data_IF_952976812126
#
_entry.id   IF_952976812126
#
_cell.length_a   1.000
_cell.length_b   1.000
_cell.length_c   1.000
_cell.angle_alpha   90.00
_cell.angle_beta   90.00
_cell.angle_gamma   90.00
#
_symmetry.space_group_name_H-M   'P 1'
#
loop_
_entity.id
_entity.type
_entity.pdbx_description
1 polymer ?
#
# COMPACT_ATOMS: atom_id res chain seq x y z
N UNK A 1 11.49 5.76 8.29
CA UNK A 1 10.04 5.59 9.42
C UNK A 1 10.10 4.72 9.87
N UNK A 2 8.71 4.12 10.89
CA UNK A 2 8.86 3.39 11.44
C UNK A 2 9.19 1.64 10.40
N UNK A 3 8.30 1.37 9.45
CA UNK A 3 8.73 0.69 8.75
C UNK A 3 9.96 0.32 8.05
N UNK A 4 10.95 1.22 7.63
CA UNK A 4 12.08 1.14 7.14
C UNK A 4 13.15 0.15 8.72
N UNK A 5 12.61 1.00 10.07
CA UNK A 5 12.96 0.11 11.06
C UNK A 5 12.67 -1.29 11.32
N UNK A 6 11.57 -1.59 11.02
CA UNK A 6 10.62 -2.61 10.93
C UNK A 6 10.94 -3.84 9.94
N UNK A 7 11.45 -3.35 8.74
CA UNK A 7 11.98 -3.88 7.56
C UNK A 7 13.71 -4.34 8.49
N UNK A 8 14.00 -3.12 8.30
CA UNK A 8 16.05 -3.66 8.68
C UNK A 8 15.84 -4.32 9.91
N UNK A 9 14.99 -4.61 10.73
CA UNK A 9 15.08 -5.46 11.85
C UNK A 9 14.49 -7.03 11.40
N UNK A 10 13.58 -7.14 10.81
CA UNK A 10 12.58 -8.45 10.77
C UNK A 10 12.67 -8.97 9.25
N UNK A 11 13.80 -8.39 8.55
CA UNK A 11 13.66 -8.50 6.90
C UNK A 11 12.44 -8.28 5.98
N UNK A 12 11.23 -7.99 6.59
CA UNK A 12 9.86 -7.82 5.69
C UNK A 12 10.22 -7.03 4.46
N UNK A 13 9.54 -7.13 3.75
CA UNK A 13 9.00 -6.64 2.04
C UNK A 13 8.76 -5.51 2.51
N UNK A 14 8.96 -3.91 2.51
CA UNK A 14 8.08 -2.61 2.44
C UNK A 14 7.06 -2.24 1.24
N UNK A 15 6.21 -2.19 1.46
CA UNK A 15 5.32 -2.22 0.33
C UNK A 15 4.32 -1.05 0.62
N UNK A 16 4.14 0.37 -0.23
CA UNK A 16 3.48 1.33 -0.54
C UNK A 16 2.33 1.07 -1.33
N UNK A 17 1.30 1.39 -1.17
CA UNK A 17 0.01 1.45 -2.10
C UNK A 17 0.53 2.74 -3.49
N UNK A 18 1.03 4.03 -3.21
CA UNK A 18 1.24 5.01 -4.14
C UNK A 18 3.22 4.35 -4.91
N UNK A 19 3.59 3.76 -3.89
CA UNK A 19 5.14 2.93 -5.11
C UNK A 19 4.87 2.00 -6.03
N UNK A 20 3.27 1.13 -5.65
CA UNK A 20 2.83 0.24 -6.11
C UNK A 20 2.26 0.68 -7.34
N UNK A 21 1.49 1.49 -7.08
CA UNK A 21 0.59 2.36 -8.40
C UNK A 21 1.68 2.89 -9.23
N UNK A 22 2.82 3.66 -8.80
CA UNK A 22 3.53 4.58 -9.71
C UNK A 22 4.30 3.61 -10.23
N UNK A 23 5.04 2.09 -9.98
CA UNK A 23 5.39 0.80 -10.36
C UNK A 23 4.78 0.66 -11.68
N UNK A 24 3.70 0.36 -11.72
CA UNK A 24 2.77 -0.55 -12.11
C UNK A 24 2.87 0.30 -13.34
N UNK A 25 1.90 1.92 -12.87
CA UNK A 25 2.01 2.63 -14.41
C UNK A 25 3.59 2.83 -15.12
N UNK A 26 4.60 3.01 -14.65
CA UNK A 26 5.73 3.19 -15.20
C UNK A 26 6.00 1.83 -15.91
N UNK A 27 5.76 0.70 -15.50
CA UNK A 27 6.31 -0.40 -16.28
C UNK A 27 5.11 -1.05 -17.02
N UNK A 28 3.88 -0.11 -17.30
CA UNK A 28 2.68 0.05 -18.27
C UNK A 28 2.64 -1.61 -18.27
N UNK A 29 1.93 -1.95 -16.99
CA UNK A 29 1.35 -3.12 -17.09
C UNK A 29 -0.44 -2.61 -16.90
N UNK A 30 -0.49 -4.16 -17.26
CA UNK A 30 -2.66 -3.96 -17.28
C UNK A 30 -2.87 -3.29 -16.63
N UNK A 31 -2.93 -3.23 -15.25
CA UNK A 31 -3.53 -2.65 -14.08
C UNK A 31 -2.78 -1.30 -14.08
N UNK A 32 -1.89 -1.41 -14.31
CA UNK A 32 -1.26 0.05 -14.31
C UNK A 32 -1.60 1.05 -15.27
N UNK A 33 -1.71 0.68 -16.55
CA UNK A 33 -2.62 1.40 -17.81
C UNK A 33 -4.10 1.78 -17.66
N UNK A 34 -4.98 0.77 -16.54
CA UNK A 34 -6.22 1.53 -16.37
C UNK A 34 -5.93 2.27 -15.49
N UNK A 35 -5.03 2.25 -14.38
CA UNK A 35 -5.05 2.99 -12.98
C UNK A 35 -4.38 4.15 -13.71
N UNK A 36 -3.51 4.68 -14.19
CA UNK A 36 -3.20 5.81 -15.08
C UNK A 36 -4.10 6.59 -15.83
N UNK A 37 -5.27 5.87 -16.27
CA UNK A 37 -6.69 6.52 -16.88
C UNK A 37 -6.89 7.84 -15.73
N UNK A 38 -7.41 7.27 -14.82
CA UNK A 38 -7.59 7.58 -13.61
C UNK A 38 -7.07 9.15 -13.43
N UNK A 39 -6.05 8.28 -12.73
CA UNK A 39 -4.53 9.78 -12.72
C UNK A 39 -4.42 10.87 -12.76
N UNK A 40 -4.28 10.58 -14.46
CA UNK A 40 -4.06 11.62 -15.65
C UNK A 40 -5.64 12.44 -15.65
N UNK A 41 -6.60 11.71 -15.08
CA UNK A 41 -8.23 12.14 -15.39
C UNK A 41 -7.89 13.10 -14.02
N UNK A 42 -7.29 13.31 -12.82
CA UNK A 42 -7.36 13.79 -11.67
C UNK A 42 -8.61 12.84 -10.43
N UNK A 43 -8.96 11.96 -10.93
CA UNK A 43 -9.90 10.98 -10.48
C UNK A 43 -9.18 10.23 -9.43
N UNK A 44 -9.88 9.76 -8.31
CA UNK A 44 -9.37 8.72 -7.54
C UNK A 44 -9.67 7.71 -8.00
N UNK A 45 -8.49 6.65 -7.99
CA UNK A 45 -8.45 5.16 -8.15
C UNK A 45 -9.30 4.12 -7.86
N UNK A 46 -9.83 3.32 -8.18
CA UNK A 46 -10.87 2.52 -7.58
C UNK A 46 -10.53 1.80 -6.69
N UNK A 47 -11.41 1.62 -5.50
CA UNK A 47 -10.19 0.89 -4.20
C UNK A 47 -10.34 -1.13 -4.84
N UNK A 48 -10.97 -1.40 -5.28
CA UNK A 48 -11.24 -2.87 -6.34
C UNK A 48 -10.02 -3.00 -7.22
N UNK A 49 -9.49 -1.51 -7.67
CA UNK A 49 -8.37 -1.63 -8.55
C UNK A 49 -7.03 -1.59 -8.26
N UNK A 50 -6.50 -0.72 -6.52
CA UNK A 50 -5.77 -0.79 -5.56
C UNK A 50 -5.68 -2.25 -4.94
N UNK A 51 -6.37 -2.57 -4.85
CA UNK A 51 -6.92 -4.06 -4.32
C UNK A 51 -6.02 -5.07 -5.33
N UNK A 52 -5.91 -4.91 -6.36
CA UNK A 52 -5.97 -6.07 -7.84
C UNK A 52 -4.22 -5.73 -7.29
N UNK A 53 -3.78 -4.10 -7.76
CA UNK A 53 -2.42 -4.17 -7.66
C UNK A 53 -1.59 -4.70 -6.54
N UNK A 54 -2.25 -4.40 -5.31
CA UNK A 54 -1.40 -5.18 -3.91
C UNK A 54 -1.45 -6.64 -4.26
N UNK A 55 -2.73 -7.45 -4.62
CA UNK A 55 -2.71 -8.65 -4.46
C UNK A 55 -1.56 -8.69 -5.48
N UNK A 56 -1.05 -8.82 -6.97
CA UNK A 56 0.09 -9.13 -7.43
C UNK A 56 1.34 -9.03 -7.31
N UNK A 57 1.27 -7.62 -6.23
CA UNK A 57 2.14 -7.74 -5.28
C UNK A 57 2.48 -8.48 -4.19
N UNK A 58 1.38 -9.05 -3.62
CA UNK A 58 1.81 -10.01 -2.55
C UNK A 58 1.95 -11.27 -3.12
N UNK A 59 1.87 -11.33 -4.53
CA UNK A 59 1.95 -12.86 -4.80
C UNK A 59 3.41 -13.32 -5.43
N UNK A 60 4.31 -12.29 -5.41
CA UNK A 60 5.53 -12.41 -5.48
C UNK A 60 6.67 -13.14 -4.68
N UNK A 61 7.13 -13.51 -5.12
CA UNK A 61 8.26 -14.75 -4.41
C UNK A 61 8.91 -14.13 -3.50
N UNK A 62 9.51 -12.89 -3.07
CA UNK A 62 10.09 -12.55 -2.47
C UNK A 62 8.95 -12.05 -0.77
N UNK A 63 7.70 -11.42 -1.20
CA UNK A 63 6.78 -11.86 -0.12
C UNK A 63 6.36 -13.27 0.80
N UNK A 64 6.51 -14.35 -0.27
CA UNK A 64 6.35 -15.34 0.33
C UNK A 64 7.30 -15.85 1.11
N UNK A 65 8.53 -15.38 0.70
CA UNK A 65 9.94 -16.29 1.71
C UNK A 65 10.00 -14.84 2.57
N UNK A 66 9.75 -13.91 2.80
CA UNK A 66 10.14 -12.87 3.84
C UNK A 66 8.79 -12.11 4.38
N UNK A 67 7.97 -12.35 4.20
CA UNK A 67 6.75 -11.78 4.58
C UNK A 67 6.39 -9.84 4.21
N UNK A 68 5.59 -9.33 4.01
CA UNK A 68 5.48 -7.71 4.05
C UNK A 68 4.82 -6.55 5.40
N UNK A 69 5.38 -5.95 4.95
CA UNK A 69 4.36 -4.31 5.63
C UNK A 69 3.74 -3.56 4.71
N UNK A 70 2.39 -4.05 4.98
CA UNK A 70 1.40 -2.55 4.08
C UNK A 70 1.53 -1.60 4.93
N UNK A 71 2.56 -0.37 4.35
CA UNK A 71 2.27 0.98 4.88
C UNK A 71 1.11 1.56 4.20
N UNK A 72 0.17 2.03 4.84
CA UNK A 72 -0.64 2.82 4.57
C UNK A 72 -1.94 2.08 4.11
N UNK A 73 -1.86 0.97 4.17
CA UNK A 73 -3.24 0.23 3.07
C UNK A 73 -3.67 -0.51 4.58
N UNK A 74 -4.76 -0.82 4.24
CA UNK A 74 -6.18 0.01 3.65
C UNK A 74 -6.20 1.68 4.56
N UNK A 75 -6.63 2.14 3.77
CA UNK A 75 -7.24 3.44 4.63
C UNK A 75 -8.59 3.88 4.26
N UNK A 76 -9.59 3.42 3.73
CA UNK A 76 -10.66 3.10 4.12
C UNK A 76 -11.52 2.37 4.30
N UNK A 77 -12.82 1.92 4.34
CA UNK A 77 -13.82 0.74 4.73
C UNK A 77 -14.17 -0.12 3.14
N UNK A 78 -14.01 0.56 2.47
CA UNK A 78 -14.64 -0.29 1.18
C UNK A 78 -13.15 -0.95 0.46
N UNK A 79 -12.00 -0.35 0.99
CA UNK A 79 -10.35 -1.37 0.92
C UNK A 79 -10.39 -2.38 1.78
N UNK A 80 -10.74 -2.16 2.68
CA UNK A 80 -10.52 -3.38 3.77
C UNK A 80 -11.42 -4.35 3.38
N UNK A 81 -12.76 -4.14 2.47
CA UNK A 81 -13.96 -5.17 2.32
C UNK A 81 -13.25 -5.59 1.26
N UNK A 82 -12.79 -4.72 0.26
CA UNK A 82 -12.36 -5.14 -1.30
C UNK A 82 -10.81 -6.22 -0.69
N UNK A 83 -10.26 -5.89 0.43
CA UNK A 83 -9.26 -6.95 0.92
C UNK A 83 -9.60 -8.44 1.44
N UNK A 84 -10.76 -8.38 2.23
CA UNK A 84 -11.35 -9.58 2.14
C UNK A 84 -11.81 -10.34 1.33
N UNK A 85 -12.79 -9.68 0.01
CA UNK A 85 -13.43 -10.20 -1.05
C UNK A 85 -11.82 -10.82 -1.83
N UNK A 86 -11.35 -10.36 -2.00
CA UNK A 86 -10.13 -10.90 -2.72
C UNK A 86 -9.28 -11.91 -1.92
N UNK A 87 -9.45 -12.03 -0.83
CA UNK A 87 -8.68 -13.32 0.16
C UNK A 87 -7.65 -12.86 0.52
N UNK A 88 -7.13 -11.86 0.56
CA UNK A 88 -6.15 -11.27 1.15
C UNK A 88 -5.70 -11.16 2.98
N UNK A 89 -5.32 -12.42 3.28
CA UNK A 89 -5.36 -12.17 5.21
C UNK A 89 -4.13 -11.27 5.56
N UNK A 90 -4.36 -10.53 6.27
CA UNK A 90 -3.47 -9.82 7.62
C UNK A 90 -3.09 -10.38 8.57
N UNK A 91 -1.94 -10.93 8.97
CA UNK A 91 -1.58 -11.22 10.32
C UNK A 91 -1.43 -10.14 11.40
N UNK A 92 -1.39 -9.06 11.11
CA UNK A 92 -1.37 -7.88 12.43
C UNK A 92 -1.62 -6.57 11.95
N UNK A 93 -2.33 -5.76 12.28
CA UNK A 93 -2.27 -4.22 12.15
C UNK A 93 -1.64 -3.69 13.46
N UNK A 94 -0.73 -2.65 12.64
CA UNK A 94 0.26 -2.16 14.17
C UNK A 94 -0.31 -0.21 13.69
N UNK A 95 -0.87 0.07 14.74
CA UNK A 95 -1.31 1.40 15.32
C UNK A 95 -0.39 1.92 15.66
N UNK A 96 0.29 2.91 15.14
CA UNK A 96 1.39 3.79 15.65
C UNK A 96 0.40 5.00 16.17
N UNK A 97 0.39 5.42 17.44
CA UNK A 97 -0.23 6.31 18.19
C UNK A 97 0.47 7.46 18.64
N UNK A 98 0.11 8.82 17.99
CA UNK A 98 1.36 9.63 18.28
C UNK A 98 0.26 10.66 18.77
N UNK A 99 0.22 12.09 19.19
CA UNK A 99 -0.31 13.22 19.68
C UNK A 99 -0.07 13.93 18.02
N UNK A 100 -1.57 14.32 18.22
CA UNK A 100 -1.72 15.24 16.86
C UNK A 100 -0.70 16.22 16.63
N UNK A 101 -0.84 17.07 17.73
CA UNK A 101 0.65 18.16 17.53
C UNK A 101 1.67 18.13 16.99
N UNK A 102 2.06 16.17 17.45
CA UNK A 102 3.49 15.84 16.85
C UNK A 102 3.28 15.33 15.04
N UNK A 103 1.82 15.33 14.77
CA UNK A 103 1.43 15.14 13.02
C UNK A 103 1.45 16.31 13.12
N UNK A 104 0.51 17.51 12.93
CA UNK A 104 0.48 18.59 12.61
C UNK A 104 1.95 18.93 11.71
N UNK A 105 3.39 19.30 13.05
CA UNK A 105 4.77 19.76 13.09
C UNK A 105 5.07 19.29 11.82
N UNK A 106 5.12 17.58 12.36
CA UNK A 106 5.82 16.58 10.85
C UNK A 106 5.15 17.23 9.43
N UNK A 107 3.78 17.45 9.42
CA UNK A 107 3.47 17.89 8.23
C UNK A 107 3.79 19.12 7.79
N UNK A 108 3.45 20.19 8.25
CA UNK A 108 4.40 21.47 7.50
C UNK A 108 5.23 21.55 7.47
N UNK A 109 6.44 20.41 8.02
CA UNK A 109 7.87 20.40 8.17
C UNK A 109 8.47 20.11 7.09
N UNK A 110 7.39 19.39 6.07
CA UNK A 110 7.78 18.03 5.07
C UNK A 110 7.67 19.52 3.14
#
# INVERSE_FOLDING_TARGET
TQCEKIKSKFGYVHISTGDILRENVKNGTELGIKAKEYMEAGALVPSELIVDLVKDRLAKDDIKESGCLLDGFPRAPDQAQAMVDAGISVNKFLLIKVPDETLVERGCGR
#
